data_IF_947146457001
#
_entry.id   IF_947146457001
#
_cell.length_a   1.000
_cell.length_b   1.000
_cell.length_c   1.000
_cell.angle_alpha   90.00
_cell.angle_beta   90.00
_cell.angle_gamma   90.00
#
_symmetry.space_group_name_H-M   'P 1'
#
loop_
_entity.id
_entity.type
_entity.pdbx_description
1 polymer ?
#
# COMPACT_ATOMS: atom_id res chain seq x y z
N UNK A 1 -28.84 12.71 62.15
CA UNK A 1 -29.25 12.27 60.64
C UNK A 1 -27.83 11.69 59.85
N UNK A 2 -27.59 10.41 59.75
CA UNK A 2 -26.93 9.50 59.17
C UNK A 2 -26.68 9.83 57.24
N UNK A 3 -25.49 10.40 57.05
CA UNK A 3 -25.24 10.55 55.08
C UNK A 3 -24.17 9.41 55.25
N UNK A 4 -24.65 8.35 55.26
CA UNK A 4 -23.25 7.35 54.40
C UNK A 4 -23.76 6.77 53.07
N UNK A 5 -22.50 6.42 52.51
CA UNK A 5 -22.78 5.65 51.20
C UNK A 5 -23.38 5.72 49.75
N UNK A 6 -22.61 6.86 48.74
CA UNK A 6 -22.88 6.17 47.63
C UNK A 6 -21.57 5.51 46.62
N UNK A 7 -20.44 5.53 47.34
CA UNK A 7 -19.20 5.66 46.47
C UNK A 7 -19.22 4.32 46.57
N UNK A 8 -19.58 2.70 46.67
CA UNK A 8 -19.22 1.58 46.58
C UNK A 8 -19.55 0.36 45.56
N UNK A 9 -20.80 1.80 44.68
CA UNK A 9 -21.41 0.82 43.44
C UNK A 9 -20.88 0.89 42.67
N UNK A 10 -19.67 1.91 41.85
CA UNK A 10 -19.34 2.06 40.52
C UNK A 10 -18.22 1.14 40.27
N UNK A 11 -17.24 0.61 41.36
CA UNK A 11 -16.51 -0.49 41.50
C UNK A 11 -16.32 -2.04 41.05
N UNK A 12 -18.12 -2.16 41.16
CA UNK A 12 -18.83 -3.68 40.97
C UNK A 12 -18.90 -3.53 39.46
N UNK A 13 -19.48 -2.80 38.69
CA UNK A 13 -19.50 -2.33 37.29
C UNK A 13 -19.21 -2.72 36.39
N UNK A 14 -17.34 -2.45 36.95
CA UNK A 14 -16.34 -1.77 35.68
C UNK A 14 -15.75 -3.49 36.26
N UNK A 15 -15.44 -4.18 36.93
CA UNK A 15 -14.83 -5.65 37.15
C UNK A 15 -15.73 -6.61 36.26
N UNK A 16 -17.03 -6.78 36.03
CA UNK A 16 -17.48 -7.21 35.46
C UNK A 16 -17.62 -7.31 33.79
N UNK A 17 -17.17 -5.85 33.53
CA UNK A 17 -17.40 -5.91 32.13
C UNK A 17 -15.51 -6.22 31.51
N UNK A 18 -14.49 -5.77 32.32
CA UNK A 18 -13.25 -6.81 31.94
C UNK A 18 -13.25 -7.85 31.96
N UNK A 19 -14.18 -9.16 32.68
CA UNK A 19 -14.60 -10.14 32.63
C UNK A 19 -14.78 -10.95 31.31
N UNK A 20 -15.99 -10.41 31.33
CA UNK A 20 -16.56 -10.18 29.37
C UNK A 20 -15.64 -10.47 28.54
N UNK A 21 -15.01 -9.35 28.51
CA UNK A 21 -14.15 -9.10 27.16
C UNK A 21 -12.56 -9.80 27.14
N UNK A 22 -12.27 -10.56 28.14
CA UNK A 22 -11.49 -11.63 28.01
C UNK A 22 -11.37 -13.02 26.95
N UNK A 23 -12.95 -13.52 27.60
CA UNK A 23 -13.54 -14.35 26.85
C UNK A 23 -13.76 -14.44 25.42
N UNK A 24 -13.69 -13.39 24.72
CA UNK A 24 -14.05 -13.59 23.55
C UNK A 24 -12.65 -13.44 22.58
N UNK A 25 -11.66 -13.34 23.11
CA UNK A 25 -10.04 -13.18 21.69
C UNK A 25 -10.19 -14.86 22.15
N UNK A 26 -10.18 -15.71 22.84
CA UNK A 26 -10.11 -17.40 22.97
C UNK A 26 -10.51 -18.20 21.65
N UNK A 27 -11.14 -17.75 20.94
CA UNK A 27 -11.94 -18.66 19.97
C UNK A 27 -11.91 -18.67 18.59
N UNK A 28 -10.24 -17.81 17.72
CA UNK A 28 -10.30 -18.00 16.86
C UNK A 28 -9.09 -19.03 16.52
N UNK A 29 -7.97 -19.73 17.15
CA UNK A 29 -6.95 -20.22 16.75
C UNK A 29 -7.21 -21.72 16.76
N UNK A 30 -7.46 -22.42 15.61
CA UNK A 30 -7.62 -23.27 15.34
C UNK A 30 -7.80 -23.60 13.72
N UNK A 31 -7.72 -23.35 12.12
CA UNK A 31 -8.42 -24.00 11.49
C UNK A 31 -7.16 -24.66 10.52
N UNK A 32 -6.71 -25.31 11.12
CA UNK A 32 -5.39 -26.18 9.97
C UNK A 32 -6.35 -26.85 8.83
N UNK A 33 -6.03 -26.21 7.58
CA UNK A 33 -6.48 -27.05 6.65
C UNK A 33 -5.70 -27.93 6.03
N UNK A 34 -6.06 -29.62 6.26
CA UNK A 34 -5.57 -30.21 5.63
C UNK A 34 -5.33 -30.13 4.39
N UNK A 35 -4.19 -30.22 3.36
CA UNK A 35 -4.62 -29.82 1.78
C UNK A 35 -4.69 -31.39 1.63
N UNK A 36 -5.26 -31.48 0.67
CA UNK A 36 -5.41 -33.34 -0.21
C UNK A 36 -3.92 -33.78 -1.13
N UNK A 37 -3.62 -34.50 -0.59
CA UNK A 37 -2.37 -35.09 -1.58
C UNK A 37 -2.52 -35.27 -2.89
N UNK A 38 -2.59 -34.49 -4.04
CA UNK A 38 -2.52 -35.15 -5.05
C UNK A 38 -1.61 -36.11 -5.12
N UNK A 39 -2.19 -37.47 -5.65
CA UNK A 39 -1.73 -38.63 -6.39
C UNK A 39 -0.56 -38.49 -7.89
N UNK A 40 0.51 -38.30 -7.49
CA UNK A 40 1.73 -38.98 -8.99
C UNK A 40 1.18 -39.84 -9.30
N UNK A 41 0.65 -39.72 -11.20
CA UNK A 41 0.61 -40.57 -11.85
C UNK A 41 2.15 -40.44 -12.65
N UNK A 42 2.45 -41.92 -12.86
CA UNK A 42 3.66 -42.20 -13.15
C UNK A 42 4.23 -41.72 -14.44
N UNK A 43 5.35 -41.94 -14.95
CA UNK A 43 6.10 -41.26 -15.63
C UNK A 43 5.82 -41.85 -16.79
N UNK A 44 5.48 -40.57 -18.19
CA UNK A 44 5.29 -41.42 -19.83
C UNK A 44 7.21 -41.73 -20.15
N UNK A 45 7.78 -42.72 -20.53
CA UNK A 45 8.67 -42.70 -21.07
C UNK A 45 8.40 -42.56 -22.69
N UNK A 46 8.86 -41.90 -22.99
CA UNK A 46 8.79 -41.34 -24.52
C UNK A 46 10.06 -40.53 -24.56
N UNK A 47 11.02 -40.93 -25.17
CA UNK A 47 12.12 -39.86 -25.22
C UNK A 47 11.98 -40.06 -26.92
N UNK A 48 11.92 -38.66 -27.09
CA UNK A 48 11.96 -37.65 -28.08
C UNK A 48 12.68 -36.64 -27.87
N UNK A 49 13.72 -36.84 -28.73
CA UNK A 49 14.69 -35.18 -28.14
C UNK A 49 13.79 -34.20 -29.13
N UNK A 50 13.09 -33.56 -27.90
CA UNK A 50 12.29 -32.50 -28.86
C UNK A 50 13.96 -31.48 -28.39
N UNK A 51 14.16 -30.96 -29.70
CA UNK A 51 15.65 -30.07 -29.65
C UNK A 51 14.97 -28.58 -28.74
N UNK A 52 15.08 -28.94 -27.46
CA UNK A 52 14.70 -27.82 -26.77
C UNK A 52 15.32 -26.56 -26.59
N UNK A 53 15.35 -25.46 -27.48
CA UNK A 53 15.83 -24.18 -27.64
C UNK A 53 15.48 -23.80 -26.04
N UNK A 54 16.31 -23.40 -25.46
CA UNK A 54 16.17 -22.11 -24.26
C UNK A 54 15.22 -21.82 -24.12
N UNK A 55 13.81 -21.37 -23.48
CA UNK A 55 12.84 -20.39 -23.50
C UNK A 55 13.34 -19.09 -22.82
N UNK A 56 14.55 -18.81 -22.44
CA UNK A 56 15.40 -18.15 -21.97
C UNK A 56 16.71 -17.30 -23.17
N UNK A 57 16.72 -18.40 -23.86
CA UNK A 57 17.33 -17.79 -25.34
C UNK A 57 16.34 -17.21 -26.25
N UNK A 58 15.10 -17.73 -26.37
CA UNK A 58 14.15 -17.37 -27.18
C UNK A 58 13.75 -16.26 -26.87
N UNK A 59 13.36 -16.21 -25.56
CA UNK A 59 12.87 -14.76 -25.57
C UNK A 59 14.34 -13.80 -25.30
N UNK A 60 15.64 -13.83 -25.33
CA UNK A 60 16.62 -13.01 -25.47
C UNK A 60 16.92 -12.34 -26.83
N UNK A 61 16.96 -13.58 -27.54
CA UNK A 61 16.74 -13.67 -29.53
C UNK A 61 15.39 -12.84 -29.50
N UNK A 62 14.23 -12.51 -29.00
CA UNK A 62 13.36 -11.34 -29.22
C UNK A 62 13.26 -10.18 -28.55
N UNK A 63 13.84 -10.17 -27.35
CA UNK A 63 14.23 -9.25 -26.91
C UNK A 63 14.87 -8.24 -27.67
N UNK A 64 16.30 -8.58 -27.95
CA UNK A 64 17.31 -8.19 -29.05
C UNK A 64 16.72 -7.61 -30.68
N UNK A 65 15.97 -8.89 -30.93
CA UNK A 65 15.81 -8.04 -32.17
C UNK A 65 14.55 -6.93 -32.23
N UNK A 66 13.75 -7.07 -31.07
CA UNK A 66 12.84 -5.76 -30.74
C UNK A 66 13.67 -4.48 -30.87
N UNK A 67 14.73 -4.84 -29.89
CA UNK A 67 15.49 -3.33 -29.62
C UNK A 67 16.21 -3.09 -31.15
N UNK A 68 16.93 -3.54 -31.89
CA UNK A 68 17.08 -3.77 -32.97
C UNK A 68 16.36 -3.04 -34.08
N UNK A 69 15.11 -3.47 -33.83
CA UNK A 69 13.99 -2.63 -34.63
C UNK A 69 13.54 -1.53 -33.92
N UNK A 70 13.86 -1.06 -32.65
CA UNK A 70 12.97 0.07 -31.78
C UNK A 70 14.37 1.03 -32.45
N UNK A 71 15.57 1.21 -32.52
CA UNK A 71 16.55 2.03 -32.64
C UNK A 71 16.30 2.72 -34.24
N UNK A 72 15.74 1.58 -34.90
CA UNK A 72 15.98 2.30 -36.59
C UNK A 72 14.46 3.17 -36.55
N UNK A 73 13.35 2.96 -35.86
CA UNK A 73 12.65 4.02 -36.14
C UNK A 73 12.46 5.60 -35.04
N UNK A 74 13.52 5.52 -34.00
CA UNK A 74 13.98 6.66 -33.69
C UNK A 74 14.11 8.02 -34.46
N UNK A 75 14.77 7.69 -35.49
CA UNK A 75 15.14 9.09 -36.36
C UNK A 75 13.48 9.45 -36.77
N UNK A 76 12.71 8.49 -37.44
CA UNK A 76 11.21 9.21 -38.24
C UNK A 76 10.09 9.51 -36.81
N UNK A 77 10.46 9.56 -35.33
CA UNK A 77 9.60 9.78 -34.71
C UNK A 77 10.27 11.54 -34.02
N UNK A 78 11.82 11.40 -34.26
CA UNK A 78 12.24 12.73 -33.98
C UNK A 78 11.17 13.74 -34.67
N UNK A 79 10.97 13.59 -35.86
CA UNK A 79 10.36 15.08 -36.55
C UNK A 79 9.31 15.39 -36.19
N UNK A 80 8.45 14.77 -35.20
CA UNK A 80 7.13 14.59 -34.85
C UNK A 80 6.81 14.74 -33.80
N UNK A 81 8.05 15.07 -32.60
CA UNK A 81 7.38 15.70 -31.12
C UNK A 81 6.95 16.93 -31.28
N UNK A 82 5.74 17.29 -31.08
CA UNK A 82 5.65 18.66 -30.73
C UNK A 82 6.09 19.17 -29.30
N UNK A 83 6.71 20.05 -29.11
CA UNK A 83 7.08 20.60 -27.84
C UNK A 83 5.68 20.42 -27.35
N UNK A 84 5.95 20.21 -25.84
CA UNK A 84 5.03 20.76 -24.77
C UNK A 84 4.99 22.17 -25.04
N UNK A 85 3.60 22.18 -25.11
CA UNK A 85 3.04 23.69 -25.06
C UNK A 85 3.58 24.27 -23.71
N UNK A 86 3.32 23.52 -22.58
CA UNK A 86 3.40 24.32 -21.16
C UNK A 86 4.19 23.35 -20.37
N UNK A 87 4.99 24.35 -19.91
CA UNK A 87 5.81 23.60 -18.86
C UNK A 87 5.10 22.97 -17.60
N UNK A 88 5.28 21.98 -16.98
CA UNK A 88 5.13 21.25 -16.21
C UNK A 88 4.52 22.34 -14.90
N UNK A 89 3.01 21.81 -14.70
CA UNK A 89 2.57 22.87 -13.55
C UNK A 89 3.23 22.34 -11.74
N UNK A 90 3.93 23.08 -10.94
CA UNK A 90 4.10 22.67 -9.51
C UNK A 90 3.27 22.53 -8.68
N UNK A 91 2.63 21.10 -8.24
CA UNK A 91 1.29 21.24 -7.43
C UNK A 91 2.35 21.60 -6.07
N UNK A 92 1.94 22.66 -5.30
CA UNK A 92 2.13 23.00 -4.27
C UNK A 92 1.35 22.27 -3.13
N UNK A 93 2.07 21.36 -2.47
CA UNK A 93 1.29 20.29 -1.60
C UNK A 93 0.89 21.03 -0.68
N UNK A 94 -0.33 20.90 -0.31
CA UNK A 94 -1.54 21.35 1.15
C UNK A 94 -0.31 20.82 2.40
N UNK A 95 -0.52 21.80 3.20
CA UNK A 95 0.07 21.33 4.27
C UNK A 95 -0.63 21.24 5.24
N UNK A 96 -1.93 20.78 5.13
CA UNK A 96 -2.47 20.68 6.48
C UNK A 96 -2.57 19.30 7.10
N UNK A 97 -2.50 19.41 8.39
CA UNK A 97 -2.16 18.11 9.14
C UNK A 97 -3.46 17.65 9.55
N UNK A 98 -4.06 16.65 9.66
CA UNK A 98 -5.00 16.32 10.74
C UNK A 98 -4.97 16.43 12.39
N UNK A 99 -5.84 17.00 13.57
CA UNK A 99 -5.77 18.00 14.01
C UNK A 99 -5.52 16.70 15.27
N UNK A 100 -5.43 15.82 15.32
CA UNK A 100 -5.41 14.69 16.65
C UNK A 100 -5.04 13.17 15.82
N UNK A 101 -3.74 12.95 15.04
CA UNK A 101 -3.20 11.85 14.52
C UNK A 101 -1.41 12.37 14.41
N UNK A 102 -0.75 11.54 15.23
CA UNK A 102 0.96 11.35 14.87
C UNK A 102 1.28 9.98 14.23
N UNK A 103 2.34 10.13 13.61
CA UNK A 103 2.57 8.64 13.21
C UNK A 103 4.11 8.30 13.86
N UNK A 104 4.41 7.65 14.23
CA UNK A 104 5.31 7.42 15.11
C UNK A 104 5.86 6.03 14.57
N UNK A 105 7.70 6.33 14.12
CA UNK A 105 8.45 5.13 13.91
C UNK A 105 9.35 4.85 14.86
N UNK A 106 9.72 3.81 15.78
CA UNK A 106 9.91 3.28 16.49
C UNK A 106 10.85 2.41 16.06
N UNK A 107 12.41 2.38 17.14
CA UNK A 107 13.41 1.57 16.92
C UNK A 107 13.15 -0.30 16.75
N UNK A 108 13.65 -0.31 16.22
CA UNK A 108 13.68 -1.87 15.36
C UNK A 108 13.36 -2.81 16.73
N UNK A 109 14.69 -2.61 18.11
CA UNK A 109 14.32 -3.20 19.40
C UNK A 109 13.71 -2.38 20.21
N UNK A 110 12.72 -1.83 20.04
CA UNK A 110 11.60 -1.44 20.94
C UNK A 110 10.70 -1.94 21.29
N UNK A 111 10.18 -2.82 22.46
CA UNK A 111 9.30 -3.30 22.71
C UNK A 111 8.20 -3.10 22.89
N UNK A 112 7.28 -3.58 22.85
CA UNK A 112 5.83 -3.43 23.09
C UNK A 112 5.53 -2.62 24.39
N UNK A 113 5.91 -2.56 25.18
CA UNK A 113 5.60 -2.49 26.59
C UNK A 113 6.46 -0.65 26.21
N UNK A 114 7.85 -0.65 26.26
CA UNK A 114 8.22 0.48 25.67
C UNK A 114 7.59 1.84 24.85
N UNK A 115 6.98 1.00 23.97
CA UNK A 115 5.92 1.85 22.68
C UNK A 115 4.89 1.92 23.62
N UNK A 116 4.27 1.33 24.32
CA UNK A 116 3.35 1.75 25.10
C UNK A 116 3.44 3.02 26.02
N UNK A 117 4.21 2.38 26.76
CA UNK A 117 4.87 3.45 28.19
C UNK A 117 5.02 4.75 27.27
N UNK A 118 5.47 5.07 26.27
CA UNK A 118 5.69 6.30 25.85
C UNK A 118 4.50 7.12 25.30
N UNK A 119 3.84 6.02 24.37
CA UNK A 119 2.74 6.40 23.94
C UNK A 119 1.36 6.99 24.99
N UNK A 120 1.83 6.68 26.20
CA UNK A 120 0.91 6.68 27.07
C UNK A 120 1.27 8.20 27.63
N UNK A 121 2.79 8.18 27.76
CA UNK A 121 3.81 9.70 28.01
C UNK A 121 3.16 10.79 27.32
N UNK A 122 2.35 10.62 26.55
CA UNK A 122 2.42 11.81 25.12
C UNK A 122 0.59 11.92 25.76
N UNK A 123 -0.07 11.26 26.65
CA UNK A 123 -1.30 10.98 26.34
C UNK A 123 -2.44 10.16 24.84
N UNK A 124 -1.48 9.57 24.20
CA UNK A 124 -2.18 9.05 23.13
C UNK A 124 -2.90 7.97 23.08
N UNK A 125 -3.45 7.37 22.08
CA UNK A 125 -4.11 6.32 22.13
C UNK A 125 -3.36 5.79 20.52
N UNK A 126 -3.27 4.27 20.61
CA UNK A 126 -3.00 3.53 19.20
C UNK A 126 -4.21 3.61 18.57
N UNK A 127 -4.44 4.21 17.28
CA UNK A 127 -5.50 3.47 16.07
C UNK A 127 -4.88 2.55 15.30
N UNK A 128 -3.94 2.70 14.60
CA UNK A 128 -3.18 1.98 13.95
C UNK A 128 -2.08 1.09 13.85
N UNK A 129 -1.71 0.52 13.85
CA UNK A 129 -0.47 -0.27 13.91
C UNK A 129 0.10 -1.13 12.35
N UNK A 130 1.59 -0.81 11.75
CA UNK A 130 1.95 -1.17 10.77
C UNK A 130 3.24 -1.83 11.20
N UNK A 131 3.31 -2.74 11.24
CA UNK A 131 4.01 -3.65 12.51
C UNK A 131 5.11 -4.42 11.09
N UNK A 132 4.90 -4.21 9.22
CA UNK A 132 6.41 -3.91 8.63
C UNK A 132 7.35 -2.60 8.93
N UNK A 133 7.16 -1.69 9.38
CA UNK A 133 7.71 -0.15 9.14
C UNK A 133 7.86 -0.05 10.50
N UNK A 134 7.84 -0.87 11.78
CA UNK A 134 7.51 -0.71 12.99
C UNK A 134 6.99 1.09 13.26
N UNK A 135 5.71 1.06 12.40
CA UNK A 135 5.00 2.32 12.64
C UNK A 135 3.66 2.55 13.45
N UNK A 136 3.48 3.23 14.07
CA UNK A 136 2.20 3.41 14.87
C UNK A 136 1.11 4.78 14.68
N UNK A 137 -0.05 4.30 14.66
CA UNK A 137 -0.77 5.88 14.16
C UNK A 137 -1.22 5.77 15.12
N UNK A 138 -1.03 7.16 15.95
CA UNK A 138 -1.57 7.43 17.60
C UNK A 138 -2.51 8.47 17.90
N UNK A 139 -3.26 8.51 18.07
CA UNK A 139 -4.50 9.93 17.98
C UNK A 139 -3.81 10.80 19.53
N UNK A 140 -3.74 11.64 19.15
CA UNK A 140 -3.40 12.48 20.44
C UNK A 140 -4.18 13.82 20.99
N UNK A 141 -3.80 14.45 22.19
CA UNK A 141 -4.68 15.21 22.61
C UNK A 141 -4.28 16.78 21.31
N UNK A 142 -4.98 17.33 20.90
CA UNK A 142 -5.26 18.18 20.15
C UNK A 142 -3.80 19.88 20.07
N UNK A 143 -3.62 19.87 21.22
CA UNK A 143 -2.87 21.03 22.00
C UNK A 143 -1.45 20.63 21.72
N UNK A 144 -1.13 18.99 21.82
CA UNK A 144 0.22 18.31 21.21
C UNK A 144 0.75 18.24 19.70
N UNK A 145 -0.27 18.44 18.51
CA UNK A 145 0.01 18.20 17.60
C UNK A 145 1.29 19.05 16.94
N UNK A 146 1.15 20.53 17.06
CA UNK A 146 1.94 21.82 16.75
C UNK A 146 3.32 21.31 17.34
N UNK A 147 3.51 21.24 18.10
CA UNK A 147 4.30 20.84 19.17
C UNK A 147 5.31 19.59 18.95
N UNK A 148 6.78 19.26 18.87
CA UNK A 148 7.44 18.69 18.90
C UNK A 148 7.41 17.62 19.83
N UNK A 149 7.57 16.69 19.25
CA UNK A 149 6.79 15.30 20.41
C UNK A 149 8.16 15.33 21.54
N UNK A 150 8.11 14.95 22.49
CA UNK A 150 9.66 14.74 23.67
C UNK A 150 10.56 13.89 23.45
N UNK A 151 11.89 13.93 22.74
CA UNK A 151 12.86 12.97 22.39
C UNK A 151 12.75 11.94 23.16
N UNK A 152 12.98 10.70 22.41
CA UNK A 152 13.51 9.46 23.32
C UNK A 152 13.87 8.79 22.64
N UNK A 153 14.74 7.77 23.05
CA UNK A 153 15.61 7.07 21.94
C UNK A 153 15.17 5.81 21.83
N UNK A 154 13.55 5.51 21.62
CA UNK A 154 13.24 3.87 21.28
C UNK A 154 12.59 4.93 20.06
N UNK A 155 12.40 6.42 19.36
CA UNK A 155 11.64 7.02 18.44
C UNK A 155 12.64 7.11 17.62
N UNK A 156 12.51 6.92 16.49
CA UNK A 156 13.22 7.04 15.14
C UNK A 156 12.87 8.18 14.49
N UNK A 157 11.81 8.61 14.32
CA UNK A 157 10.78 9.75 13.60
C UNK A 157 9.36 9.69 13.85
N UNK A 158 8.92 10.81 13.77
CA UNK A 158 7.54 11.43 14.08
C UNK A 158 7.21 12.34 13.62
N UNK A 159 6.23 12.07 12.39
CA UNK A 159 5.34 13.16 11.99
C UNK A 159 3.88 13.50 11.81
N UNK A 160 3.15 14.79 11.81
CA UNK A 160 1.93 14.45 12.08
C UNK A 160 0.89 13.60 10.65
N UNK A 161 0.07 13.62 10.59
CA UNK A 161 -0.81 12.84 9.65
C UNK A 161 -0.75 13.75 8.73
N UNK A 162 -0.79 14.21 7.57
CA UNK A 162 -1.18 15.04 6.62
C UNK A 162 -2.58 14.45 5.44
N UNK A 163 -3.61 15.70 5.20
CA UNK A 163 -4.09 15.18 4.69
C UNK A 163 -3.90 15.89 3.04
N UNK A 164 -3.94 14.29 2.44
CA UNK A 164 -3.71 14.16 0.76
C UNK A 164 -5.14 14.03 0.31
N UNK A 165 -5.00 14.88 -1.03
CA UNK A 165 -6.23 14.89 -2.45
C UNK A 165 -5.68 14.38 -3.31
N UNK A 166 -6.81 13.08 -3.98
CA UNK A 166 -6.02 12.88 -5.09
C UNK A 166 -6.32 13.73 -5.86
N UNK A 167 -5.09 13.61 -6.70
CA UNK A 167 -5.14 14.26 -7.87
C UNK A 167 -6.17 13.93 -8.77
N UNK A 168 -7.45 14.13 -8.76
CA UNK A 168 -8.40 14.04 -9.38
C UNK A 168 -8.41 14.14 -11.18
N UNK A 169 -7.59 13.03 -11.72
CA UNK A 169 -7.28 13.32 -13.11
C UNK A 169 -9.10 13.37 -13.45
N UNK A 170 -9.78 14.28 -14.06
CA UNK A 170 -10.82 14.69 -14.63
C UNK A 170 -11.23 13.41 -15.30
N UNK A 171 -12.25 12.85 -14.48
CA UNK A 171 -12.86 11.76 -15.06
C UNK A 171 -12.81 11.16 -16.74
N UNK A 172 -12.02 10.49 -17.00
CA UNK A 172 -11.84 10.09 -18.21
C UNK A 172 -12.22 8.25 -18.26
N UNK A 173 -13.46 8.82 -17.96
CA UNK A 173 -14.15 7.45 -18.29
C UNK A 173 -13.77 7.12 -19.98
N UNK A 174 -12.80 6.30 -20.41
CA UNK A 174 -12.31 6.02 -21.78
C UNK A 174 -13.88 5.02 -21.99
N UNK A 175 -15.14 5.58 -23.35
CA UNK A 175 -15.45 5.04 -24.29
C UNK A 175 -14.20 4.11 -24.97
N UNK A 176 -14.05 2.71 -25.17
CA UNK A 176 -13.72 2.10 -26.47
C UNK A 176 -13.60 2.27 -28.16
N UNK A 177 -14.45 3.53 -28.29
CA UNK A 177 -14.23 4.64 -29.17
C UNK A 177 -14.23 6.17 -29.21
N UNK A 178 -12.82 6.22 -27.95
CA UNK A 178 -12.77 7.86 -28.10
C UNK A 178 -12.11 8.14 -29.19
N UNK A 179 -12.86 9.67 -29.70
CA UNK A 179 -12.83 9.60 -31.13
C UNK A 179 -12.04 11.26 -30.83
N UNK A 180 -11.25 11.41 -29.79
CA UNK A 180 -9.88 12.06 -29.98
C UNK A 180 -8.08 11.13 -29.57
N UNK A 181 -9.00 9.32 -29.56
CA UNK A 181 -7.58 8.57 -29.98
C UNK A 181 -6.35 9.38 -30.07
N UNK A 182 -6.93 9.94 -31.50
CA UNK A 182 -5.43 10.73 -32.02
C UNK A 182 -4.96 11.55 -31.82
N UNK A 183 -5.66 12.11 -30.42
CA UNK A 183 -4.75 13.57 -30.09
C UNK A 183 -4.47 13.22 -28.76
N UNK A 184 -4.26 12.04 -28.32
CA UNK A 184 -3.70 10.96 -27.25
C UNK A 184 -2.34 10.84 -27.62
N UNK A 185 -1.17 11.64 -27.80
CA UNK A 185 0.51 11.21 -28.33
C UNK A 185 1.02 10.37 -27.66
N UNK A 186 0.61 10.52 -26.28
CA UNK A 186 1.36 9.60 -25.00
C UNK A 186 1.10 7.70 -25.70
N UNK A 187 -0.17 7.34 -25.84
CA UNK A 187 -0.53 6.61 -26.11
C UNK A 187 0.54 5.62 -26.73
N UNK A 188 0.83 6.57 -28.21
CA UNK A 188 1.85 5.36 -29.25
C UNK A 188 3.45 5.75 -28.56
N UNK A 189 3.14 6.43 -27.79
CA UNK A 189 4.58 6.84 -27.35
C UNK A 189 5.13 5.82 -26.00
N UNK A 190 4.09 5.30 -25.14
CA UNK A 190 4.34 4.74 -24.49
C UNK A 190 3.78 2.44 -25.09
N UNK A 191 3.96 2.69 -26.24
CA UNK A 191 3.38 1.44 -26.59
C UNK A 191 2.43 0.94 -26.49
N UNK A 192 1.16 1.86 -25.43
CA UNK A 192 -0.59 1.20 -25.29
C UNK A 192 -1.18 0.24 -26.19
N UNK A 193 -0.84 0.44 -27.54
CA UNK A 193 -1.81 -0.23 -28.45
C UNK A 193 -1.49 -1.19 -28.59
N UNK A 194 0.03 -1.63 -28.70
CA UNK A 194 0.80 -2.87 -28.71
C UNK A 194 0.44 -3.61 -27.63
N UNK A 195 0.69 -2.97 -26.25
CA UNK A 195 0.66 -3.96 -25.32
C UNK A 195 -0.71 -4.03 -25.13
N UNK A 196 -2.06 -3.23 -25.61
CA UNK A 196 -3.30 -3.69 -25.57
C UNK A 196 -3.46 -5.00 -26.42
N UNK A 197 -2.95 -4.90 -27.61
CA UNK A 197 -3.36 -5.92 -28.46
C UNK A 197 -2.65 -7.45 -27.88
N UNK A 198 -1.79 -7.79 -27.21
CA UNK A 198 -1.20 -8.97 -26.27
C UNK A 198 -2.48 -9.17 -24.96
N UNK A 199 -3.06 -8.54 -24.49
CA UNK A 199 -3.59 -8.66 -23.57
C UNK A 199 -4.78 -9.92 -23.73
N UNK A 200 -4.85 -10.84 -22.53
CA UNK A 200 -5.57 -12.03 -23.12
C UNK A 200 -7.25 -11.88 -23.45
N UNK A 201 -7.81 -12.60 -23.91
CA UNK A 201 -9.29 -12.29 -24.33
C UNK A 201 -10.30 -12.21 -22.94
N UNK A 202 -10.05 -12.54 -21.75
CA UNK A 202 -10.28 -12.57 -20.14
C UNK A 202 -10.17 -11.36 -19.67
N UNK A 203 -9.19 -10.53 -20.03
CA UNK A 203 -9.00 -9.14 -19.37
C UNK A 203 -10.47 -8.58 -19.39
N UNK A 204 -10.92 -7.90 -18.48
CA UNK A 204 -12.22 -7.22 -17.74
C UNK A 204 -11.69 -5.69 -18.86
N UNK A 205 -12.93 -5.94 -19.72
CA UNK A 205 -12.80 -5.05 -20.93
C UNK A 205 -14.19 -4.09 -19.88
#
# INVERSE_FOLDING_TARGET
>A
MKKHSRKQNRWFLFAVICAALILVVSCNLTQTEEAPRATLSGPPTSADSVDVTDPLQEGARRAEAARAQWTDRLPALRGSLAEPVAAPQVVEVPEQTTVDQVVIQFAADATAEQRNEYIASIGGQVSEQIDALNTVIVEVPATNIDQPLPENPIVEQSEPDYFITALEAAAISVPSSDPRYAEQWSLEVIGAPEAWSELPADAAT
#
